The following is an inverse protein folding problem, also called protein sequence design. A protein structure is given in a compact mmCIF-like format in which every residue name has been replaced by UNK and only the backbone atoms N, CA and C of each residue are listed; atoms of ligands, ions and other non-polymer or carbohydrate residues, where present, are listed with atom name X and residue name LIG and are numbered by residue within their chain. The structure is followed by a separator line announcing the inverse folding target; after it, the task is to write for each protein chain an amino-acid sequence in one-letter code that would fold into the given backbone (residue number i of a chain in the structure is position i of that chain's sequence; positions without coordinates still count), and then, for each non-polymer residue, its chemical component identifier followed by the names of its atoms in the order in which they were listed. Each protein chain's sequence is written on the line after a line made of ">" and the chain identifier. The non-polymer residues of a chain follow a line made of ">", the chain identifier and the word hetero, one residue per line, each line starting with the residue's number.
data_IF_084607773362
#
_entry.id   IF_084607773362
#
_cell.length_a   1.000
_cell.length_b   1.000
_cell.length_c   1.000
_cell.angle_alpha   90.00
_cell.angle_beta   90.00
_cell.angle_gamma   90.00
#
_symmetry.space_group_name_H-M   'P 1'
#
loop_
_entity.id
_entity.type
_entity.pdbx_description
1 polymer ?
#
# COMPACT_ATOMS: atom_id res chain seq x y z
N UNK A 1 3.54 -4.47 -1.65
CA UNK A 1 3.27 -3.32 -1.08
C UNK A 1 1.45 -2.45 -2.29
N UNK A 2 0.57 -2.18 -1.51
CA UNK A 2 -0.54 -2.08 -2.15
C UNK A 2 -0.11 -0.29 -2.05
N UNK A 3 -0.83 0.21 -3.21
CA UNK A 3 -0.62 2.10 -3.20
C UNK A 3 -1.93 2.22 -3.49
N UNK A 4 -2.66 3.09 -2.50
CA UNK A 4 -4.01 3.74 -3.06
C UNK A 4 -3.74 5.22 -3.00
N UNK A 5 -4.51 6.07 -3.66
CA UNK A 5 -4.72 7.71 -3.62
C UNK A 5 -6.56 7.53 -3.59
N UNK A 6 -6.71 8.44 -2.98
CA UNK A 6 -8.27 8.90 -2.63
C UNK A 6 -8.38 10.18 -3.38
N UNK A 7 -9.82 10.78 -3.08
CA UNK A 7 -10.25 12.14 -4.14
C UNK A 7 -9.47 12.80 -4.74
N UNK A 8 -9.55 11.55 -6.10
CA UNK A 8 -9.08 12.10 -7.03
C UNK A 8 -10.60 12.50 -7.84
N UNK A 9 -10.46 12.69 -9.12
CA UNK A 9 -12.23 13.24 -10.12
C UNK A 9 -12.64 11.55 -10.03
N UNK A 10 -13.65 11.17 -10.00
CA UNK A 10 -14.31 9.44 -10.24
C UNK A 10 -13.93 9.44 -11.69
N UNK A 11 -13.94 8.31 -12.52
CA UNK A 11 -13.48 7.64 -13.51
C UNK A 11 -11.76 8.40 -14.65
N UNK A 12 -11.33 9.00 -13.37
CA UNK A 12 -9.65 9.63 -14.05
C UNK A 12 -8.90 8.52 -13.96
N UNK A 13 -8.08 8.74 -14.79
CA UNK A 13 -7.23 7.60 -15.09
C UNK A 13 -5.80 7.92 -13.60
N UNK A 14 -5.35 7.46 -12.68
CA UNK A 14 -4.46 7.56 -11.95
C UNK A 14 -2.79 6.91 -12.19
N UNK A 15 -2.38 8.14 -12.33
CA UNK A 15 -0.80 7.67 -12.83
C UNK A 15 0.13 7.38 -11.58
N UNK A 16 0.63 6.00 -11.54
CA UNK A 16 1.29 5.94 -10.03
C UNK A 16 2.93 5.13 -10.83
N UNK A 17 4.11 5.66 -9.81
CA UNK A 17 5.19 5.44 -10.10
C UNK A 17 5.93 5.39 -9.07
N UNK A 18 6.96 4.27 -9.36
CA UNK A 18 7.81 4.30 -8.26
C UNK A 18 9.33 4.29 -8.97
N UNK A 19 9.99 4.66 -7.90
CA UNK A 19 11.52 5.13 -7.99
C UNK A 19 12.38 4.56 -6.56
N UNK A 20 13.50 4.34 -6.52
CA UNK A 20 14.44 3.76 -5.97
C UNK A 20 15.02 4.94 -5.45
N UNK A 21 15.22 5.23 -4.28
CA UNK A 21 16.23 6.12 -3.69
C UNK A 21 17.62 5.97 -4.35
N UNK A 22 17.81 7.76 -4.60
CA UNK A 22 19.19 7.47 -5.23
C UNK A 22 19.64 6.86 -6.58
N UNK A 23 18.15 6.61 -7.52
CA UNK A 23 18.08 6.23 -9.04
C UNK A 23 17.44 7.05 -9.35
N UNK A 24 18.31 7.15 -11.07
CA UNK A 24 17.38 8.14 -11.93
C UNK A 24 16.05 7.58 -13.03
N UNK A 25 16.04 5.90 -12.38
CA UNK A 25 15.62 4.95 -13.28
C UNK A 25 14.20 4.78 -12.97
N UNK A 26 13.24 5.24 -13.34
CA UNK A 26 11.50 4.88 -13.05
C UNK A 26 11.58 3.28 -12.59
N UNK A 27 11.47 2.24 -11.71
CA UNK A 27 11.56 0.92 -11.50
C UNK A 27 9.82 0.40 -11.92
N UNK A 28 9.05 1.26 -11.18
CA UNK A 28 7.35 0.70 -11.59
C UNK A 28 6.85 1.63 -12.04
N UNK A 29 5.81 1.60 -13.50
CA UNK A 29 4.75 2.49 -13.73
C UNK A 29 3.28 1.49 -13.82
N UNK A 30 2.42 1.96 -13.41
CA UNK A 30 1.25 1.53 -13.56
C UNK A 30 0.30 2.76 -13.52
N UNK A 31 -1.08 2.44 -14.49
CA UNK A 31 -2.13 3.24 -14.66
C UNK A 31 -3.30 2.39 -13.52
N UNK A 32 -4.36 3.31 -12.82
CA UNK A 32 -5.76 2.84 -12.42
C UNK A 32 -6.49 3.64 -12.11
N UNK A 33 -7.84 3.42 -12.98
CA UNK A 33 -9.11 4.34 -12.83
C UNK A 33 -9.40 4.42 -11.53
N UNK A 34 -9.76 5.68 -11.20
CA UNK A 34 -10.63 6.21 -9.69
C UNK A 34 -11.77 5.48 -10.07
N UNK A 35 -12.77 5.18 -8.70
CA UNK A 35 -13.76 4.66 -8.09
C UNK A 35 -15.07 5.91 -8.84
N UNK A 36 -16.22 5.32 -8.27
CA UNK A 36 -17.10 6.80 -7.85
C UNK A 36 -16.42 7.37 -6.71
N UNK A 37 -15.62 6.83 -5.93
CA UNK A 37 -15.68 7.49 -4.36
C UNK A 37 -14.63 8.56 -4.99
N UNK A 38 -13.44 8.20 -5.85
CA UNK A 38 -12.47 8.95 -5.91
C UNK A 38 -11.15 8.32 -5.69
N UNK A 39 -11.17 6.48 -5.56
CA UNK A 39 -10.33 6.50 -5.06
C UNK A 39 -9.86 5.21 -5.95
N UNK A 40 -8.53 5.41 -6.28
CA UNK A 40 -7.78 4.23 -7.37
C UNK A 40 -6.61 3.63 -6.58
N UNK A 41 -6.09 2.38 -6.93
CA UNK A 41 -4.71 1.80 -6.18
C UNK A 41 -4.39 0.55 -7.40
N UNK A 42 -3.35 0.35 -6.71
CA UNK A 42 -2.19 -0.78 -7.40
C UNK A 42 -1.79 -1.65 -6.54
N UNK A 43 -1.45 -2.93 -6.99
CA UNK A 43 -0.59 -3.57 -6.30
C UNK A 43 1.06 -3.72 -7.24
N UNK A 44 2.42 -3.37 -6.03
CA UNK A 44 3.27 -3.70 -6.79
C UNK A 44 4.25 -4.67 -6.22
N UNK A 45 4.73 -5.79 -6.63
CA UNK A 45 5.13 -6.96 -6.61
C UNK A 45 6.93 -7.08 -7.34
N UNK A 46 7.59 -7.44 -6.61
CA UNK A 46 8.95 -7.91 -6.88
C UNK A 46 8.86 -8.83 -7.97
N UNK A 47 9.43 -9.16 -9.03
CA UNK A 47 10.12 -9.76 -10.20
C UNK A 47 10.68 -10.87 -10.66
N UNK A 48 11.12 -10.47 -8.83
CA UNK A 48 12.53 -11.90 -9.01
C UNK A 48 12.66 -12.60 -7.97
N UNK A 49 13.33 -13.79 -7.48
CA UNK A 49 12.71 -15.01 -6.57
C UNK A 49 13.75 -14.49 -4.84
N UNK A 50 14.76 -13.74 -5.31
CA UNK A 50 15.41 -13.62 -4.10
C UNK A 50 15.02 -11.77 -4.04
N UNK A 51 14.61 -11.91 -2.46
CA UNK A 51 14.11 -10.64 -1.61
C UNK A 51 14.69 -9.86 -1.31
N UNK A 52 16.28 -10.03 -0.99
CA UNK A 52 17.27 -9.45 -0.64
C UNK A 52 17.69 -7.95 -1.82
N UNK A 53 17.36 -8.37 -3.00
CA UNK A 53 16.95 -7.20 -4.04
C UNK A 53 16.49 -5.98 -4.08
N UNK A 54 15.48 -6.40 -3.37
CA UNK A 54 14.12 -5.64 -2.99
C UNK A 54 14.41 -4.36 -2.02
N UNK A 55 15.47 -4.91 -1.21
CA UNK A 55 16.08 -3.34 0.24
C UNK A 55 16.34 -3.10 -0.13
N UNK A 56 15.21 -1.79 0.53
CA UNK A 56 15.90 -0.32 0.21
C UNK A 56 14.59 0.24 0.52
N UNK A 57 14.93 1.96 -0.24
CA UNK A 57 14.27 3.03 0.24
C UNK A 57 13.17 3.25 -1.45
N UNK A 58 11.91 3.74 -1.24
CA UNK A 58 11.65 3.56 -2.26
C UNK A 58 10.54 4.80 -2.26
N UNK A 59 10.49 5.97 -2.98
CA UNK A 59 9.40 6.85 -3.30
C UNK A 59 8.51 6.56 -4.44
N UNK A 60 7.19 7.09 -3.99
CA UNK A 60 6.22 6.30 -5.19
C UNK A 60 5.34 8.28 -5.29
N UNK A 61 5.02 8.42 -6.69
CA UNK A 61 4.48 8.61 -6.92
C UNK A 61 2.85 8.64 -7.64
N UNK A 62 1.58 9.32 -7.21
CA UNK A 62 0.28 9.13 -7.83
C UNK A 62 -0.28 10.34 -8.78
N UNK A 63 -0.31 10.50 -9.36
CA UNK A 63 -0.77 11.78 -10.24
C UNK A 63 -2.32 11.43 -10.87
N UNK A 64 -3.33 12.38 -10.65
CA UNK A 64 -4.60 11.94 -10.93
C UNK A 64 -5.11 13.42 -11.48
N UNK A 65 -4.63 13.99 -13.01
CA UNK A 65 -5.46 15.22 -12.90
C UNK A 65 -4.07 16.57 -12.52
N UNK A 66 -5.59 17.29 -11.74
CA UNK A 66 -4.89 18.27 -10.96
C UNK A 66 -4.05 18.11 -9.96
N UNK A 67 -4.50 17.05 -9.03
CA UNK A 67 -3.57 16.41 -8.02
C UNK A 67 -2.76 15.22 -8.16
N UNK A 68 -1.53 15.81 -7.62
CA UNK A 68 -0.63 15.03 -7.88
C UNK A 68 -0.36 14.51 -5.91
N UNK A 69 0.27 13.35 -5.71
CA UNK A 69 0.95 12.87 -4.64
C UNK A 69 2.11 12.24 -4.43
N UNK A 70 2.72 12.14 -3.12
CA UNK A 70 3.95 11.34 -2.79
C UNK A 70 4.08 10.51 -2.13
N UNK A 71 4.38 9.66 -2.05
CA UNK A 71 4.57 8.57 -0.48
C UNK A 71 6.07 8.08 -0.77
N UNK A 72 6.55 7.68 0.37
CA UNK A 72 7.76 6.31 0.62
C UNK A 72 7.16 4.96 1.16
N UNK A 73 7.99 4.30 0.84
CA UNK A 73 8.15 2.80 1.56
C UNK A 73 9.43 2.62 1.70
N UNK A 74 9.76 2.07 2.85
CA UNK A 74 11.07 1.24 3.08
C UNK A 74 10.75 -0.68 2.73
N UNK A 75 11.93 -0.88 2.44
CA UNK A 75 11.84 -2.76 2.14
C UNK A 75 13.07 -3.18 3.14
N UNK A 76 12.84 -3.68 4.31
CA UNK A 76 13.85 -4.10 4.45
C UNK A 76 14.38 -5.67 4.77
N UNK A 77 15.56 -6.03 4.34
CA UNK A 77 15.90 -7.80 4.74
C UNK A 77 15.82 -8.17 5.88
N UNK A 78 15.20 -9.48 5.65
CA UNK A 78 14.94 -10.23 7.36
C UNK A 78 16.17 -10.85 7.47
N UNK A 79 16.88 -10.66 8.36
CA UNK A 79 17.98 -11.60 9.27
C UNK A 79 17.27 -13.21 10.16
N UNK A 80 17.41 -13.84 9.43
CA UNK A 80 16.79 -15.05 10.15
C UNK A 80 17.22 -15.38 11.60
N UNK A 81 16.75 -15.00 12.37
CA UNK A 81 16.99 -15.68 13.81
C UNK A 81 16.02 -16.82 14.51
N UNK A 82 16.58 -18.12 14.14
CA UNK A 82 16.54 -19.36 14.76
C UNK A 82 16.71 -19.14 15.93
N UNK A 83 15.77 -18.85 16.99
CA UNK A 83 15.50 -20.11 18.76
C UNK A 83 14.49 -20.34 18.86
N UNK A 84 14.64 -21.51 19.65
CA UNK A 84 13.37 -22.72 20.09
C UNK A 84 12.87 -22.33 20.63
N UNK A 85 11.66 -23.36 20.98
CA UNK A 85 11.69 -24.35 21.71
C UNK A 85 10.64 -25.30 21.49
N UNK A 86 10.61 -26.42 21.17
CA UNK A 86 9.09 -27.58 20.94
C UNK A 86 9.10 -28.02 22.97
N UNK A 87 7.84 -27.48 23.09
CA UNK A 87 7.19 -27.99 24.32
C UNK A 87 5.84 -28.49 24.38
N UNK A 88 5.77 -29.66 24.22
CA UNK A 88 4.33 -30.33 23.60
C UNK A 88 3.28 -30.10 24.89
N UNK A 89 2.00 -30.83 24.39
CA UNK A 89 1.34 -31.08 25.01
C UNK A 89 -0.18 -30.67 25.55
N UNK A 90 -1.44 -30.93 25.12
CA UNK A 90 -2.71 -30.58 25.99
C UNK A 90 -3.52 -30.37 24.93
N UNK A 91 -4.56 -31.55 24.42
CA UNK A 91 -5.80 -31.47 23.89
C UNK A 91 -7.01 -30.05 24.68
N UNK A 92 -7.96 -30.19 23.50
CA UNK A 92 -9.55 -29.17 23.66
C UNK A 92 -9.28 -28.09 22.72
N UNK A 93 -10.62 -28.71 21.93
CA UNK A 93 -10.96 -28.06 21.20
C UNK A 93 -11.22 -26.99 20.94
N UNK A 94 -10.71 -26.46 20.25
CA UNK A 94 -10.51 -24.68 19.84
C UNK A 94 -10.06 -24.67 18.57
N UNK A 95 -11.33 -24.76 17.04
CA UNK A 95 -10.63 -24.11 16.12
C UNK A 95 -9.90 -23.11 16.56
N UNK A 96 -8.55 -23.09 15.60
CA UNK A 96 -7.99 -22.23 15.56
C UNK A 96 -8.45 -20.83 15.18
N UNK A 97 -9.27 -19.48 16.12
CA UNK A 97 -9.33 -18.54 15.30
C UNK A 97 -8.10 -18.02 14.76
N UNK A 98 -7.85 -17.85 13.36
CA UNK A 98 -6.58 -17.52 12.73
C UNK A 98 -6.20 -16.19 13.61
N UNK A 99 -4.96 -16.29 13.89
CA UNK A 99 -5.07 -15.32 15.32
C UNK A 99 -3.96 -16.44 16.26
N UNK A 100 -3.07 -17.31 15.80
CA UNK A 100 -2.26 -17.99 16.57
C UNK A 100 -1.29 -18.16 15.90
N UNK A 101 -0.91 -17.73 14.16
CA UNK A 101 0.42 -17.90 13.55
C UNK A 101 0.63 -16.43 12.95
N UNK A 102 0.42 -15.09 13.87
CA UNK A 102 0.58 -13.81 12.86
C UNK A 102 1.94 -13.14 13.72
N UNK A 103 2.12 -13.81 14.07
CA UNK A 103 3.43 -13.45 15.51
C UNK A 103 5.12 -13.47 13.93
N UNK A 104 4.60 -13.36 12.91
CA UNK A 104 5.34 -13.28 11.85
C UNK A 104 5.06 -12.30 10.54
N UNK A 105 3.95 -11.96 10.62
CA UNK A 105 3.50 -11.30 9.08
C UNK A 105 3.42 -10.10 9.44
N UNK A 106 4.18 -8.89 9.46
CA UNK A 106 3.95 -7.44 8.71
C UNK A 106 4.76 -7.66 7.56
N UNK A 107 3.59 -8.34 6.83
CA UNK A 107 3.45 -7.68 5.47
C UNK A 107 2.93 -6.39 5.96
N UNK A 108 3.69 -5.53 5.85
CA UNK A 108 4.01 -3.92 6.00
C UNK A 108 2.83 -3.60 5.00
N UNK A 109 1.22 -3.17 5.81
CA UNK A 109 0.14 -2.78 4.94
C UNK A 109 0.54 -1.04 5.75
N UNK A 110 1.34 -0.48 4.87
CA UNK A 110 2.13 1.11 5.21
C UNK A 110 0.55 1.53 4.55
N UNK A 111 -0.39 2.09 4.98
CA UNK A 111 -1.65 3.14 4.33
C UNK A 111 -1.05 4.39 4.31
N UNK A 112 -1.30 5.06 3.11
CA UNK A 112 -0.96 6.05 3.02
C UNK A 112 -2.28 7.14 3.40
N UNK A 113 -1.77 7.85 4.76
CA UNK A 113 -3.23 8.44 5.46
C UNK A 113 -3.37 9.89 4.29
N UNK A 114 -4.27 9.45 3.42
CA UNK A 114 -4.63 10.71 3.27
C UNK A 114 -5.30 12.28 4.01
N UNK A 115 -4.27 12.92 3.98
CA UNK A 115 -4.96 14.35 5.07
C UNK A 115 -5.73 14.93 5.08
N UNK A 116 -6.97 15.41 5.96
CA UNK A 116 -8.23 15.86 6.13
C UNK A 116 -8.49 17.27 5.51
N UNK A 117 -9.51 16.84 4.81
CA UNK A 117 -10.38 18.40 4.13
C UNK A 117 -11.56 18.00 4.12
N UNK A 118 -12.28 18.46 5.09
CA UNK A 118 -13.87 17.87 5.06
C UNK A 118 -14.12 19.05 4.11
N UNK A 119 -14.69 18.56 2.54
CA UNK A 119 -15.22 19.57 1.90
C UNK A 119 -16.63 19.76 1.99
N UNK A 120 -17.25 20.94 2.26
CA UNK A 120 -18.77 21.00 2.70
C UNK A 120 -19.33 21.18 1.84
N UNK A 121 -20.41 20.39 1.69
CA UNK A 121 -21.21 20.44 0.43
C UNK A 121 -22.45 21.92 0.57
N UNK A 122 -21.80 22.27 -0.54
CA UNK A 122 -22.91 23.49 -0.76
C UNK A 122 -23.69 23.07 -2.02
N UNK A 123 -24.75 22.62 -1.21
CA UNK A 123 -26.15 22.42 -2.05
C UNK A 123 -26.46 23.75 -2.32
N UNK A 124 -26.62 24.09 -3.51
CA UNK A 124 -27.63 25.25 -4.25
C UNK A 124 -28.27 24.31 -5.14
N UNK A 125 -29.46 23.93 -4.59
CA UNK A 125 -30.62 24.16 -5.45
C UNK A 125 -30.99 25.40 -6.06
N UNK A 126 -30.91 25.48 -7.25
CA UNK A 126 -31.97 26.69 -7.73
C UNK A 126 -32.99 25.65 -8.89
N UNK A 127 -34.06 25.56 -8.73
CA UNK A 127 -35.52 25.93 -9.56
C UNK A 127 -35.51 26.78 -10.21
N UNK A 128 -35.45 26.75 -11.95
CA UNK A 128 -36.96 27.50 -12.32
C UNK A 128 -36.73 26.67 -13.83
#
# INVERSE_FOLDING_TARGET
>A
VQLMVNKCVPDADVHFEVWSEGKEEKLYEQTATANEEGAAGIHVYGLGDDPAYYVGTYQVFADCMDVSRSGEFVVTGGDGGDSGEAGGSGGGSSMPRTGAELTGLTAGALLILGGGAAIGLARRKNKS
#
